data_IF_341956838399
#
_entry.id   IF_341956838399
#
_cell.length_a   1.000
_cell.length_b   1.000
_cell.length_c   1.000
_cell.angle_alpha   90.00
_cell.angle_beta   90.00
_cell.angle_gamma   90.00
#
_symmetry.space_group_name_H-M   'P 1'
#
loop_
_entity.id
_entity.type
_entity.pdbx_description
1 polymer ?
#
# COMPACT_ATOMS: atom_id res chain seq x y z
N UNK A 1 -3.43 17.96 20.56
CA UNK A 1 -5.30 17.52 20.74
C UNK A 1 -6.22 18.07 20.42
N UNK A 2 -6.05 19.57 21.49
CA UNK A 2 -7.08 20.76 21.50
C UNK A 2 -7.24 20.90 19.95
N UNK A 3 -6.19 21.59 18.92
CA UNK A 3 -6.25 21.62 17.60
C UNK A 3 -7.03 20.48 16.97
N UNK A 4 -7.02 19.16 16.94
CA UNK A 4 -7.64 18.20 16.63
C UNK A 4 -9.11 18.42 16.49
N UNK A 5 -9.03 18.27 17.84
CA UNK A 5 -10.94 18.69 18.00
C UNK A 5 -11.73 19.25 17.85
N UNK A 6 -10.93 20.81 17.68
CA UNK A 6 -11.28 21.62 17.12
C UNK A 6 -12.13 21.51 15.45
N UNK A 7 -10.87 21.03 14.42
CA UNK A 7 -10.84 20.44 13.03
C UNK A 7 -11.94 19.29 13.28
N UNK A 8 -12.04 18.13 13.98
CA UNK A 8 -13.05 17.57 14.08
C UNK A 8 -14.69 18.45 14.04
N UNK A 9 -14.70 18.83 14.87
CA UNK A 9 -16.06 19.78 15.48
C UNK A 9 -16.51 20.40 14.41
N UNK A 10 -15.40 21.09 13.45
CA UNK A 10 -15.83 22.02 12.35
C UNK A 10 -16.23 21.11 11.36
N UNK A 11 -16.18 19.60 11.30
CA UNK A 11 -16.75 19.24 9.92
C UNK A 11 -17.97 18.42 9.94
N UNK A 12 -18.65 19.20 8.97
CA UNK A 12 -20.27 19.38 9.11
C UNK A 12 -20.99 17.88 8.92
N UNK A 13 -19.90 16.39 8.31
CA UNK A 13 -20.73 15.57 8.77
C UNK A 13 -20.75 14.66 10.19
N UNK A 14 -20.53 15.41 11.50
CA UNK A 14 -20.94 15.28 12.77
C UNK A 14 -21.72 16.50 13.40
N UNK A 15 -22.71 16.12 14.34
CA UNK A 15 -23.35 16.72 15.14
C UNK A 15 -22.68 17.21 15.98
N UNK A 16 -22.56 16.08 17.21
CA UNK A 16 -21.91 16.46 18.52
C UNK A 16 -20.82 15.06 18.63
N UNK A 17 -19.56 15.23 18.19
CA UNK A 17 -18.23 14.42 17.73
C UNK A 17 -17.80 14.19 19.41
N UNK A 18 -17.66 13.35 19.68
CA UNK A 18 -17.32 12.92 20.98
C UNK A 18 -15.44 11.92 20.83
N UNK A 19 -15.29 11.03 22.29
CA UNK A 19 -14.02 10.41 22.11
C UNK A 19 -13.18 10.55 21.15
N UNK A 20 -12.99 11.74 20.46
CA UNK A 20 -11.78 12.17 20.00
C UNK A 20 -10.19 11.65 20.32
N UNK A 21 -10.26 10.33 19.73
CA UNK A 21 -8.71 10.12 20.11
C UNK A 21 -7.79 9.83 19.05
N UNK A 22 -6.19 9.80 18.63
CA UNK A 22 -5.83 8.94 18.03
C UNK A 22 -5.53 7.82 17.75
N UNK A 23 -5.36 7.11 16.68
CA UNK A 23 -5.09 5.98 16.28
C UNK A 23 -3.63 6.09 15.89
N UNK A 24 -3.43 5.15 16.80
CA UNK A 24 -1.64 4.32 16.23
C UNK A 24 -1.33 4.08 15.01
N UNK A 25 -0.42 4.36 14.05
CA UNK A 25 -0.04 3.86 13.15
C UNK A 25 -0.20 4.81 11.80
N UNK A 26 0.09 4.90 10.50
CA UNK A 26 0.55 5.59 9.79
C UNK A 26 1.35 6.50 9.68
N UNK A 27 2.37 6.31 8.57
CA UNK A 27 4.02 7.28 8.75
C UNK A 27 3.57 8.61 7.71
N UNK A 28 2.17 9.01 7.14
CA UNK A 28 1.98 9.58 5.78
C UNK A 28 0.53 10.67 6.39
N UNK A 29 -0.18 10.23 7.76
CA UNK A 29 -1.48 10.63 7.65
C UNK A 29 -1.95 10.57 9.36
N UNK A 30 -2.60 11.70 9.64
CA UNK A 30 -2.97 11.55 11.10
C UNK A 30 -4.53 11.17 11.77
N UNK A 31 -4.53 9.92 11.58
CA UNK A 31 -6.03 9.27 12.05
C UNK A 31 -6.71 8.90 13.30
N UNK A 32 -7.86 10.00 13.56
CA UNK A 32 -8.29 9.85 14.45
C UNK A 32 -9.84 9.14 14.53
N UNK A 33 -9.93 8.55 15.38
CA UNK A 33 -11.42 7.93 15.99
C UNK A 33 -12.12 9.05 16.64
N UNK A 34 -13.58 8.89 16.07
CA UNK A 34 -14.41 9.94 17.01
C UNK A 34 -15.68 9.28 16.81
N UNK A 35 -16.59 9.33 18.16
CA UNK A 35 -17.72 8.88 18.30
C UNK A 35 -18.99 10.12 17.65
N UNK A 36 -20.13 9.80 17.31
CA UNK A 36 -21.14 10.66 16.93
C UNK A 36 -22.32 9.74 16.82
N UNK A 37 -23.31 10.31 17.04
CA UNK A 37 -24.44 9.65 17.16
C UNK A 37 -24.74 8.17 17.57
N UNK A 38 -23.58 7.34 17.94
CA UNK A 38 -23.67 6.07 18.67
C UNK A 38 -23.01 5.50 17.43
N UNK A 39 -22.18 5.80 16.71
CA UNK A 39 -21.47 5.12 15.81
C UNK A 39 -19.76 5.68 16.16
N UNK A 40 -19.20 5.33 15.32
CA UNK A 40 -17.87 5.09 15.36
C UNK A 40 -17.42 5.36 13.86
N UNK A 41 -16.31 6.18 14.08
CA UNK A 41 -15.63 6.60 12.30
C UNK A 41 -14.07 7.36 12.41
N UNK A 42 -13.25 6.76 11.83
CA UNK A 42 -12.09 6.88 11.45
C UNK A 42 -12.35 8.78 10.96
N UNK A 43 -11.38 9.57 11.02
CA UNK A 43 -10.74 11.00 10.30
C UNK A 43 -9.66 11.06 10.46
N UNK A 44 -9.07 10.75 8.77
CA UNK A 44 -7.81 11.14 8.17
C UNK A 44 -7.86 12.76 8.21
N UNK A 45 -6.76 13.04 8.31
CA UNK A 45 -5.98 14.12 8.24
C UNK A 45 -4.93 14.00 7.37
N UNK A 46 -4.76 14.33 5.76
CA UNK A 46 -3.83 14.52 5.75
C UNK A 46 -3.37 15.25 4.10
N UNK A 47 -2.67 15.87 3.57
CA UNK A 47 -2.54 16.65 2.20
C UNK A 47 -2.09 15.90 1.51
N UNK A 48 -1.86 16.34 0.16
CA UNK A 48 -0.98 15.69 -0.93
C UNK A 48 0.30 15.38 -0.35
N UNK A 49 1.18 14.54 -1.37
CA UNK A 49 2.52 14.67 -0.55
C UNK A 49 3.15 13.60 -1.95
N UNK A 50 3.53 14.56 -2.87
CA UNK A 50 4.23 14.66 -4.65
C UNK A 50 5.28 13.91 -4.35
N UNK A 51 5.80 14.02 -3.05
CA UNK A 51 7.44 13.68 -3.06
C UNK A 51 7.22 12.16 -3.31
N UNK A 52 6.17 11.13 -2.30
CA UNK A 52 5.43 9.89 -2.70
C UNK A 52 4.41 9.65 -3.70
N UNK A 53 3.81 10.68 -4.30
CA UNK A 53 2.96 10.33 -5.51
C UNK A 53 1.88 10.05 -5.01
N UNK A 54 1.26 10.42 -3.57
CA UNK A 54 0.39 10.22 -2.69
C UNK A 54 -0.39 11.70 -2.92
N UNK A 55 -1.66 11.43 -4.12
CA UNK A 55 -2.49 12.29 -4.26
C UNK A 55 -4.14 12.16 -3.83
N UNK A 56 -4.59 13.38 -2.97
CA UNK A 56 -5.98 12.65 -2.14
C UNK A 56 -6.62 12.73 -3.08
N UNK A 57 -6.94 13.55 -3.54
CA UNK A 57 -8.04 13.19 -4.87
C UNK A 57 -8.02 11.56 -5.65
N UNK A 58 -7.00 10.81 -5.72
CA UNK A 58 -6.66 9.80 -6.19
C UNK A 58 -7.06 8.84 -4.83
N UNK A 59 -6.40 8.78 -4.15
CA UNK A 59 -6.96 8.11 -2.51
C UNK A 59 -8.52 7.82 -2.42
N UNK A 60 -9.04 9.15 -2.73
CA UNK A 60 -11.15 9.31 -2.71
C UNK A 60 -11.22 8.49 -3.45
N UNK A 61 -10.47 8.23 -4.75
CA UNK A 61 -11.13 7.78 -5.57
C UNK A 61 -11.69 6.33 -5.42
N UNK A 62 -10.24 5.94 -5.25
CA UNK A 62 -9.92 4.42 -5.05
C UNK A 62 -10.56 3.85 -3.51
N UNK A 63 -10.63 4.79 -2.53
CA UNK A 63 -11.55 4.41 -1.48
C UNK A 63 -13.27 4.18 -1.24
N UNK A 64 -13.54 4.74 -2.47
CA UNK A 64 -15.22 5.26 -2.92
C UNK A 64 -15.65 3.75 -3.98
N UNK A 65 -14.88 3.59 -4.56
CA UNK A 65 -14.65 2.16 -5.86
C UNK A 65 -14.80 0.69 -4.84
N UNK A 66 -13.67 0.69 -4.02
CA UNK A 66 -13.23 -0.10 -2.96
C UNK A 66 -14.74 -0.42 -2.02
N UNK A 67 -14.95 0.77 -1.40
CA UNK A 67 -16.50 0.56 -0.47
C UNK A 67 -17.39 0.31 -1.14
N UNK A 68 -17.55 0.89 -2.79
CA UNK A 68 -19.16 0.35 -3.48
C UNK A 68 -18.63 -1.02 -3.48
N UNK A 69 -17.62 -1.39 -4.23
CA UNK A 69 -17.04 -3.14 -4.09
C UNK A 69 -17.16 -4.04 -3.11
N UNK A 70 -17.22 -3.22 -1.39
CA UNK A 70 -17.86 -4.12 -0.26
C UNK A 70 -16.16 -4.25 -0.07
N UNK A 71 -14.95 -3.73 -0.66
CA UNK A 71 -13.79 -4.12 0.11
C UNK A 71 -13.29 -3.45 1.36
N UNK A 72 -13.86 -2.47 1.41
CA UNK A 72 -13.63 -1.16 2.15
C UNK A 72 -14.61 -0.64 3.32
N UNK A 73 -14.12 0.36 4.32
CA UNK A 73 -15.25 0.89 4.89
C UNK A 73 -16.03 1.51 3.64
N UNK A 74 -17.23 2.31 4.18
CA UNK A 74 -17.98 3.51 3.68
C UNK A 74 -16.98 4.86 3.73
N UNK A 75 -17.37 5.58 2.71
CA UNK A 75 -16.76 6.93 2.76
C UNK A 75 -18.07 7.87 3.51
N UNK A 76 -17.91 8.61 4.04
CA UNK A 76 -18.87 9.15 4.68
C UNK A 76 -18.82 10.39 4.64
N UNK A 77 -17.64 10.93 4.59
CA UNK A 77 -17.11 12.59 4.12
C UNK A 77 -15.88 12.42 3.80
N UNK A 78 -15.84 13.13 2.91
CA UNK A 78 -14.49 14.32 2.02
C UNK A 78 -14.93 15.62 1.95
N UNK A 79 -13.55 16.74 2.46
CA UNK A 79 -12.98 17.50 1.94
C UNK A 79 -11.68 17.88 1.85
N UNK A 80 -11.18 18.72 1.24
CA UNK A 80 -9.62 19.30 1.00
C UNK A 80 -8.56 19.07 2.63
N UNK A 81 -8.13 17.89 2.20
CA UNK A 81 -7.57 17.57 3.64
C UNK A 81 -7.90 16.27 4.60
N UNK A 82 -9.35 16.05 4.60
CA UNK A 82 -10.09 15.47 5.22
C UNK A 82 -10.52 14.39 4.36
N UNK A 83 -10.56 12.84 5.03
CA UNK A 83 -11.33 11.93 4.69
C UNK A 83 -11.83 11.18 5.65
N UNK A 84 -13.22 10.70 5.80
CA UNK A 84 -13.91 10.48 7.43
C UNK A 84 -14.76 9.08 6.72
N UNK A 85 -13.97 7.92 7.24
CA UNK A 85 -14.75 6.81 7.15
C UNK A 85 -15.03 6.04 8.30
N UNK A 86 -16.38 5.02 7.82
CA UNK A 86 -16.98 4.33 9.17
C UNK A 86 -15.65 3.41 9.39
N UNK A 87 -16.05 3.14 10.98
CA UNK A 87 -14.72 2.63 11.45
C UNK A 87 -15.73 1.04 11.73
N UNK A 88 -14.52 0.30 11.36
CA UNK A 88 -14.66 -0.95 11.04
C UNK A 88 -14.65 -1.54 12.58
N UNK A 89 -15.02 -2.61 13.17
CA UNK A 89 -14.74 -3.73 14.84
C UNK A 89 -14.62 -4.33 14.00
N UNK A 90 -12.63 -4.21 14.47
CA UNK A 90 -11.86 -5.70 13.15
C UNK A 90 -10.28 -5.53 13.98
N UNK A 91 -10.41 -6.93 14.11
CA UNK A 91 -8.70 -7.03 14.31
C UNK A 91 -7.72 -6.57 13.33
N UNK A 92 -7.01 -5.93 13.67
CA UNK A 92 -5.92 -5.30 12.36
C UNK A 92 -4.71 -6.43 11.93
N UNK A 93 -4.45 -7.23 11.04
CA UNK A 93 -3.42 -8.24 11.15
C UNK A 93 -2.07 -7.87 11.26
N UNK A 94 -1.41 -8.85 11.56
CA UNK A 94 -0.22 -8.34 11.67
C UNK A 94 0.95 -9.18 10.64
N UNK A 95 1.99 -9.46 10.79
CA UNK A 95 2.77 -9.74 9.27
C UNK A 95 2.52 -11.74 9.95
N UNK A 96 2.43 -11.85 11.38
CA UNK A 96 2.55 -13.35 11.41
C UNK A 96 1.39 -13.65 11.79
N UNK A 97 0.08 -12.90 11.23
CA UNK A 97 -1.43 -13.60 10.81
C UNK A 97 -1.64 -14.11 9.19
N UNK A 98 -0.56 -13.25 8.28
CA UNK A 98 -0.32 -13.12 6.68
C UNK A 98 -0.22 -14.56 6.43
N UNK A 99 0.95 -14.74 7.33
CA UNK A 99 2.23 -15.84 7.36
C UNK A 99 1.22 -17.17 7.50
N UNK A 100 0.12 -17.05 8.12
CA UNK A 100 -0.71 -18.19 8.54
C UNK A 100 -1.95 -18.71 7.67
N UNK A 101 -1.49 -20.12 6.96
CA UNK A 101 -1.85 -20.61 5.32
C UNK A 101 -3.28 -20.12 5.33
N UNK A 102 -4.12 -20.10 6.62
CA UNK A 102 -5.32 -20.18 6.16
C UNK A 102 -5.64 -18.82 6.20
N UNK A 103 -5.28 -18.13 6.91
CA UNK A 103 -5.49 -16.17 6.68
C UNK A 103 -4.60 -16.05 5.29
N UNK A 104 -3.66 -16.42 5.19
CA UNK A 104 -3.05 -16.08 3.84
C UNK A 104 -4.05 -16.61 2.67
N UNK A 105 -4.64 -18.03 2.43
CA UNK A 105 -5.36 -18.20 1.87
C UNK A 105 -6.76 -17.00 1.26
N UNK A 106 -7.66 -16.76 2.57
CA UNK A 106 -8.72 -15.74 3.11
C UNK A 106 -7.94 -14.40 1.71
N UNK A 107 -6.69 -14.31 2.21
CA UNK A 107 -6.39 -12.90 1.66
C UNK A 107 -6.42 -12.97 0.28
N UNK A 108 -5.63 -14.04 -0.40
CA UNK A 108 -5.50 -14.44 -2.00
C UNK A 108 -6.94 -14.38 -2.21
N UNK A 109 -8.11 -15.15 -1.97
CA UNK A 109 -9.21 -15.15 -2.38
C UNK A 109 -9.71 -13.49 -2.21
N UNK A 110 -9.61 -12.83 -1.45
CA UNK A 110 -9.87 -11.49 -1.32
C UNK A 110 -9.36 -10.07 -2.35
N UNK A 111 -7.89 -10.46 -2.38
CA UNK A 111 -7.34 -9.78 -3.90
C UNK A 111 -7.58 -10.45 -5.19
N UNK A 112 -7.86 -11.46 -5.15
CA UNK A 112 -8.32 -11.67 -6.67
C UNK A 112 -9.88 -11.53 -6.92
N UNK A 113 -10.53 -11.15 -5.97
CA UNK A 113 -11.98 -10.74 -5.94
C UNK A 113 -11.73 -9.50 -6.29
N UNK A 114 -11.06 -8.62 -5.61
CA UNK A 114 -10.81 -6.87 -6.02
C UNK A 114 -10.84 -6.95 -7.31
N UNK A 115 -9.45 -7.63 -7.91
CA UNK A 115 -8.78 -6.85 -9.14
C UNK A 115 -10.01 -7.43 -10.15
N UNK A 116 -10.53 -8.41 -9.80
CA UNK A 116 -12.29 -8.53 -11.22
C UNK A 116 -12.88 -7.55 -10.85
N UNK A 117 -13.32 -7.15 -9.28
CA UNK A 117 -14.58 -6.43 -9.71
C UNK A 117 -14.48 -5.00 -8.94
N UNK A 118 -13.53 -4.36 -8.05
CA UNK A 118 -13.11 -3.30 -7.78
C UNK A 118 -13.23 -1.99 -9.35
N UNK A 119 -12.95 -2.59 -10.83
CA UNK A 119 -13.07 -1.82 -11.67
C UNK A 119 -14.04 -1.08 -11.81
N UNK A 120 -15.23 -2.10 -12.07
CA UNK A 120 -16.73 -1.77 -12.13
C UNK A 120 -17.25 -0.25 -11.39
N UNK A 121 -16.55 -0.04 -10.45
CA UNK A 121 -17.19 0.62 -9.12
C UNK A 121 -16.05 1.91 -9.11
N UNK A 122 -15.24 2.33 -10.24
CA UNK A 122 -14.29 3.48 -10.07
C UNK A 122 -14.97 4.10 -11.13
N UNK A 123 -15.45 5.21 -10.93
CA UNK A 123 -16.56 6.43 -11.55
C UNK A 123 -15.53 7.45 -12.00
N UNK A 124 -14.07 7.69 -11.46
CA UNK A 124 -13.05 8.61 -11.02
C UNK A 124 -12.34 8.48 -12.39
N UNK A 125 -11.29 9.58 -12.65
CA UNK A 125 -9.98 8.55 -13.10
C UNK A 125 -9.37 8.31 -11.74
N UNK A 126 -8.20 7.77 -12.54
CA UNK A 126 -7.45 6.65 -11.34
C UNK A 126 -6.28 7.01 -12.22
N UNK A 127 -4.75 7.30 -10.82
CA UNK A 127 -3.53 6.84 -11.22
C UNK A 127 -2.61 5.38 -11.84
N UNK A 128 -2.09 5.59 -12.42
CA UNK A 128 -1.39 4.34 -13.09
C UNK A 128 -0.26 3.97 -12.16
N UNK A 129 0.09 3.00 -11.37
CA UNK A 129 1.08 2.79 -10.25
C UNK A 129 1.73 1.87 -11.21
N UNK A 130 2.80 2.07 -11.94
CA UNK A 130 3.58 0.71 -12.45
C UNK A 130 4.96 1.25 -11.38
N UNK A 131 5.22 0.30 -11.11
CA UNK A 131 6.66 0.35 -10.04
C UNK A 131 7.68 0.56 -10.25
N UNK A 132 8.21 0.30 -11.74
CA UNK A 132 9.39 0.67 -12.28
C UNK A 132 9.60 2.25 -12.41
N UNK A 133 8.46 2.93 -13.32
CA UNK A 133 8.20 4.26 -13.27
C UNK A 133 8.56 4.83 -11.52
N UNK A 134 7.52 4.61 -11.16
CA UNK A 134 7.46 4.94 -9.30
C UNK A 134 9.41 5.34 -8.75
N UNK A 135 10.37 3.71 -9.26
CA UNK A 135 11.39 3.72 -8.67
C UNK A 135 12.59 4.67 -9.48
N UNK A 136 11.90 4.90 -10.50
CA UNK A 136 12.93 6.17 -11.37
C UNK A 136 12.59 7.46 -11.04
N UNK A 137 11.46 7.57 -10.84
CA UNK A 137 11.11 8.91 -10.31
C UNK A 137 11.83 9.61 -8.95
N UNK A 138 11.44 8.37 -7.70
CA UNK A 138 12.30 8.56 -6.85
C UNK A 138 13.82 9.14 -7.03
N UNK A 139 14.44 7.76 -8.28
CA UNK A 139 16.39 8.04 -7.91
C UNK A 139 16.19 9.23 -8.99
N UNK A 140 15.45 9.90 -9.58
CA UNK A 140 15.97 11.20 -10.12
C UNK A 140 15.70 12.15 -9.22
N UNK A 141 14.58 12.31 -8.32
CA UNK A 141 14.42 13.34 -7.00
C UNK A 141 15.41 12.93 -5.95
N UNK A 142 16.05 11.53 -5.79
CA UNK A 142 17.31 11.39 -4.81
C UNK A 142 18.22 12.21 -5.17
N UNK A 143 18.50 12.25 -6.32
CA UNK A 143 19.75 12.46 -7.27
C UNK A 143 19.71 14.08 -7.34
N UNK A 144 19.08 14.76 -7.11
CA UNK A 144 18.16 16.65 -7.69
C UNK A 144 18.40 16.81 -6.16
N UNK A 145 18.01 16.08 -4.87
CA UNK A 145 18.17 16.56 -3.82
C UNK A 145 19.12 15.97 -2.40
N UNK A 146 20.66 15.28 -3.89
CA UNK A 146 21.84 15.23 -2.79
C UNK A 146 21.76 14.67 -1.80
N UNK A 147 20.71 13.64 -1.67
CA UNK A 147 20.65 12.13 -1.18
C UNK A 147 22.17 11.63 -0.90
N UNK A 148 22.55 11.25 0.56
CA UNK A 148 23.42 10.36 1.09
C UNK A 148 23.91 9.04 -0.23
N UNK A 149 23.24 8.59 -0.13
CA UNK A 149 22.42 7.27 -1.32
C UNK A 149 23.29 7.37 -3.09
N UNK A 150 23.23 8.92 -3.40
CA UNK A 150 24.10 9.05 -5.23
C UNK A 150 24.85 8.36 -5.81
N UNK A 151 25.66 7.64 -4.66
CA UNK A 151 26.61 6.41 -5.26
C UNK A 151 25.99 5.02 -5.95
N UNK A 152 25.16 4.52 -5.00
CA UNK A 152 24.22 3.44 -5.93
C UNK A 152 22.78 3.69 -5.97
N UNK A 153 22.80 5.00 -6.61
CA UNK A 153 21.48 5.37 -7.47
C UNK A 153 21.50 4.87 -8.98
N UNK A 154 22.52 5.31 -9.69
CA UNK A 154 23.15 4.65 -11.16
C UNK A 154 22.71 3.25 -11.58
N UNK A 155 24.09 2.49 -10.27
CA UNK A 155 23.54 0.75 -10.18
C UNK A 155 21.60 0.79 -9.65
N UNK A 156 20.84 0.81 -9.03
CA UNK A 156 19.37 0.81 -8.77
C UNK A 156 19.00 1.04 -10.01
N UNK A 157 19.15 2.24 -10.66
CA UNK A 157 18.23 2.46 -12.03
C UNK A 157 18.76 1.50 -13.14
N UNK A 158 19.49 0.76 -13.24
CA UNK A 158 19.94 -0.27 -14.30
C UNK A 158 19.71 -1.72 -13.91
N UNK A 159 19.45 -2.24 -12.70
CA UNK A 159 18.28 -2.98 -11.73
C UNK A 159 16.94 -2.91 -12.14
N UNK A 160 16.51 -1.50 -12.35
CA UNK A 160 14.89 -1.26 -12.08
C UNK A 160 14.85 -1.45 -13.89
N UNK A 161 15.54 -0.85 -14.36
CA UNK A 161 15.23 -1.63 -16.20
C UNK A 161 15.51 -2.74 -16.51
N UNK A 162 16.79 -3.82 -15.79
CA UNK A 162 16.67 -5.26 -16.05
C UNK A 162 15.27 -5.61 -15.68
N UNK A 163 15.08 -5.23 -14.24
CA UNK A 163 13.63 -6.32 -13.61
C UNK A 163 12.50 -5.56 -14.46
N UNK A 164 12.07 -4.60 -14.94
CA UNK A 164 11.30 -4.42 -15.70
C UNK A 164 11.22 -5.14 -17.15
N UNK A 165 12.27 -5.02 -17.84
CA UNK A 165 12.32 -6.20 -19.42
C UNK A 165 11.97 -7.57 -18.82
N UNK A 166 12.17 -8.03 -17.55
CA UNK A 166 11.75 -9.27 -17.13
C UNK A 166 10.35 -9.47 -16.44
N UNK A 167 9.58 -8.68 -16.79
CA UNK A 167 8.32 -8.83 -16.02
C UNK A 167 7.58 -9.47 -16.88
N UNK A 168 7.69 -9.51 -18.53
CA UNK A 168 7.16 -10.35 -19.70
C UNK A 168 5.62 -9.21 -19.83
N UNK A 169 4.32 -9.87 -20.69
CA UNK A 169 3.01 -9.34 -20.72
C UNK A 169 2.70 -9.51 -19.34
N UNK A 170 1.80 -7.99 -19.04
CA UNK A 170 0.75 -7.89 -17.70
C UNK A 170 -0.41 -7.89 -18.65
N UNK A 171 -1.17 -7.83 -17.40
CA UNK A 171 -2.89 -7.95 -17.58
C UNK A 171 -2.68 -6.66 -16.68
N UNK A 172 -3.53 -5.52 -17.12
CA UNK A 172 -3.66 -4.49 -16.00
C UNK A 172 -5.21 -4.66 -15.07
N UNK A 173 -4.71 -4.60 -13.63
CA UNK A 173 -6.07 -4.34 -12.85
C UNK A 173 -5.76 -3.32 -12.04
N UNK A 174 -6.88 -3.05 -11.48
CA UNK A 174 -7.36 -1.61 -9.94
C UNK A 174 -6.22 -2.51 -8.88
N UNK A 175 -5.41 -2.13 -8.60
CA UNK A 175 -4.50 -2.64 -6.97
C UNK A 175 -4.75 -2.10 -5.95
N UNK A 176 -4.17 -2.42 -5.30
CA UNK A 176 -4.11 -1.33 -3.93
C UNK A 176 -2.11 -0.67 -3.64
N UNK A 177 -1.27 -1.23 -4.11
CA UNK A 177 -0.26 -1.66 -4.27
C UNK A 177 0.89 -0.92 -3.51
N UNK A 178 -0.19 -1.52 -2.05
CA UNK A 178 0.63 -1.17 -0.65
C UNK A 178 -0.04 -2.55 0.66
N UNK A 179 -0.27 -3.79 0.09
CA UNK A 179 -0.74 -4.79 1.02
C UNK A 179 0.72 -5.21 2.35
N UNK A 180 0.10 -4.13 3.11
CA UNK A 180 0.87 -4.23 4.46
C UNK A 180 -0.22 -5.00 5.04
N UNK A 181 0.56 -5.61 6.34
CA UNK A 181 -0.55 -6.66 7.53
C UNK A 181 -1.51 -5.18 8.00
N UNK A 182 -0.82 -4.30 8.26
CA UNK A 182 -1.78 -3.26 8.77
C UNK A 182 -2.79 -2.73 8.18
N UNK A 183 -3.15 -2.55 6.71
CA UNK A 183 -3.79 -2.55 5.97
C UNK A 183 -4.89 -3.66 5.39
N UNK A 184 -4.72 -4.49 6.69
CA UNK A 184 -5.92 -5.59 6.01
C UNK A 184 -6.18 -5.41 7.81
N UNK A 185 -7.80 -5.95 7.67
CA UNK A 185 -8.82 -5.91 8.78
C UNK A 185 -9.40 -7.45 8.74
N UNK A 186 -9.49 -7.55 9.97
CA UNK A 186 -10.61 -9.08 10.11
C UNK A 186 -11.40 -8.65 11.05
N UNK A 187 -12.89 -9.22 10.51
CA UNK A 187 -13.96 -8.45 11.34
C UNK A 187 -14.05 -10.31 11.65
N UNK A 188 -13.59 -11.03 11.77
CA UNK A 188 -13.92 -12.34 12.20
C UNK A 188 -14.74 -13.27 10.91
N UNK A 189 -15.83 -12.48 10.01
CA UNK A 189 -16.47 -13.04 9.16
C UNK A 189 -16.00 -12.91 7.88
N UNK A 190 -15.43 -11.54 7.55
CA UNK A 190 -14.74 -11.50 5.84
C UNK A 190 -13.48 -10.49 6.76
N UNK A 191 -12.54 -10.17 5.43
CA UNK A 191 -11.27 -9.42 5.53
C UNK A 191 -11.49 -7.85 4.71
N UNK A 192 -11.17 -7.03 5.21
CA UNK A 192 -11.40 -5.70 4.50
C UNK A 192 -9.87 -4.31 4.02
N UNK A 193 -9.92 -3.69 3.40
CA UNK A 193 -8.92 -3.06 3.13
C UNK A 193 -8.86 -1.71 3.67
N UNK A 194 -7.95 -1.66 3.88
CA UNK A 194 -8.06 0.39 3.89
C UNK A 194 -6.39 0.99 3.81
N UNK A 195 -6.60 2.25 3.78
CA UNK A 195 -5.62 2.91 3.03
C UNK A 195 -5.08 2.80 1.64
N UNK A 196 -6.18 3.48 0.47
CA UNK A 196 -5.68 3.15 -0.70
C UNK A 196 -5.17 4.28 -1.50
N UNK A 197 -4.31 5.02 -0.44
CA UNK A 197 -3.26 6.09 -1.07
C UNK A 197 -2.53 5.86 -1.99
N UNK A 198 -1.75 4.41 -2.53
CA UNK A 198 -1.37 4.45 -3.36
C UNK A 198 -2.00 3.17 -4.53
N UNK A 199 -3.38 3.25 -4.32
CA UNK A 199 -4.20 2.57 -5.01
C UNK A 199 -4.47 2.75 -6.63
N UNK A 200 -4.35 2.49 -7.53
CA UNK A 200 -4.39 2.60 -9.15
C UNK A 200 -4.33 1.68 -10.25
N UNK A 201 -3.97 1.48 -10.93
CA UNK A 201 -3.85 0.45 -12.40
C UNK A 201 -2.35 -0.01 -12.27
N UNK A 202 -2.31 -1.21 -12.15
CA UNK A 202 -1.30 -2.04 -11.85
C UNK A 202 -1.23 -3.24 -12.34
N UNK A 203 0.12 -4.40 -12.08
CA UNK A 203 -0.34 -5.74 -12.53
C UNK A 203 -0.93 -6.10 -11.20
N UNK A 204 -1.51 -7.24 -11.51
CA UNK A 204 -1.58 -7.65 -9.76
C UNK A 204 -0.62 -8.43 -9.55
N UNK A 205 0.73 -8.83 -10.23
CA UNK A 205 1.31 -9.36 -9.82
C UNK A 205 2.32 -8.35 -8.57
N UNK A 206 2.53 -7.76 -9.07
CA UNK A 206 2.86 -6.42 -8.19
C UNK A 206 2.12 -6.46 -6.56
N UNK A 207 0.82 -6.49 -6.52
CA UNK A 207 -0.08 -6.70 -5.43
C UNK A 207 0.40 -7.92 -4.74
N UNK A 208 0.61 -9.00 -4.87
CA UNK A 208 1.23 -9.91 -4.76
C UNK A 208 2.32 -10.15 -4.35
N UNK A 209 3.34 -9.64 -4.72
CA UNK A 209 5.06 -9.29 -4.48
C UNK A 209 4.77 -8.27 -3.45
N UNK A 210 4.17 -6.92 -3.25
CA UNK A 210 3.85 -6.47 -2.02
C UNK A 210 3.49 -7.00 -1.30
N UNK A 211 2.76 -7.47 -0.79
CA UNK A 211 1.61 -8.63 0.26
C UNK A 211 2.95 -9.38 0.40
N UNK A 212 3.61 -10.07 -0.66
CA UNK A 212 4.92 -11.15 0.15
C UNK A 212 6.14 -10.27 0.32
N UNK A 213 6.48 -9.55 -0.12
CA UNK A 213 8.03 -8.31 0.48
C UNK A 213 7.47 -7.96 1.49
N UNK A 214 6.32 -7.42 2.17
CA UNK A 214 5.87 -6.67 3.13
C UNK A 214 5.29 -7.68 4.50
N UNK A 215 5.52 -9.21 4.10
CA UNK A 215 5.04 -9.82 5.50
C UNK A 215 6.06 -11.11 4.94
N UNK A 216 7.21 -10.70 4.73
CA UNK A 216 7.78 -11.67 4.53
C UNK A 216 7.83 -13.04 4.74
N UNK A 217 6.77 -12.92 3.21
CA UNK A 217 6.47 -14.64 2.95
C UNK A 217 7.97 -15.61 2.52
N UNK A 218 7.49 -16.71 2.83
CA UNK A 218 8.72 -17.90 2.14
C UNK A 218 8.19 -17.99 1.03
N UNK A 219 9.30 -18.87 0.00
CA UNK A 219 8.76 -19.22 -1.50
C UNK A 219 7.96 -19.98 -1.71
N UNK A 220 7.55 -21.13 0.21
CA UNK A 220 6.73 -22.01 -0.60
C UNK A 220 5.34 -21.17 -0.42
N UNK A 221 5.03 -20.24 0.76
CA UNK A 221 3.80 -19.71 0.88
C UNK A 221 3.58 -18.84 -0.64
N UNK A 222 4.28 -17.87 -1.37
CA UNK A 222 4.44 -17.28 -2.27
C UNK A 222 4.36 -18.74 -3.73
N UNK A 223 4.75 -19.48 -3.80
CA UNK A 223 3.99 -20.01 -4.58
C UNK A 223 2.54 -21.09 -4.41
N UNK A 224 2.62 -20.88 -3.44
CA UNK A 224 1.00 -21.51 -2.99
C UNK A 224 0.42 -20.34 -3.31
N UNK A 225 0.48 -19.45 -2.92
CA UNK A 225 0.26 -18.09 -3.66
C UNK A 225 -0.96 -17.66 -4.76
N UNK A 226 0.44 -17.69 -5.55
CA UNK A 226 0.59 -17.65 -7.50
C UNK A 226 -0.34 -18.93 -7.72
N UNK A 227 -0.37 -20.21 -7.25
CA UNK A 227 -0.91 -21.14 -7.23
C UNK A 227 -2.43 -20.99 -7.06
N UNK A 228 -2.62 -20.56 -6.00
CA UNK A 228 -4.11 -20.00 -5.92
C UNK A 228 -4.84 -18.58 -6.87
N UNK A 229 -3.83 -17.83 -6.59
CA UNK A 229 -4.33 -16.88 -7.64
C UNK A 229 -4.51 -16.69 -9.41
N UNK A 230 -3.39 -17.72 -9.56
CA UNK A 230 -3.50 -18.02 -11.33
C UNK A 230 -3.66 -19.28 -11.74
N UNK A 231 -3.97 -20.13 -10.88
CA UNK A 231 -3.92 -21.69 -11.29
C UNK A 231 -3.22 -22.51 -12.03
N UNK A 232 -3.33 -22.90 -13.15
CA UNK A 232 -2.58 -23.59 -14.17
C UNK A 232 -1.56 -22.73 -14.59
N UNK A 233 -1.59 -21.42 -14.71
CA UNK A 233 -0.53 -20.76 -15.49
C UNK A 233 0.33 -19.87 -14.20
N UNK A 234 0.64 -20.75 -12.83
CA UNK A 234 1.35 -20.10 -11.77
C UNK A 234 2.95 -20.29 -12.46
N UNK A 235 3.43 -21.22 -12.65
CA UNK A 235 4.28 -21.46 -12.86
C UNK A 235 4.98 -20.25 -13.68
N UNK A 236 4.56 -20.41 -15.36
CA UNK A 236 4.30 -19.19 -15.89
C UNK A 236 4.86 -18.01 -15.68
N UNK A 237 4.01 -17.16 -14.56
CA UNK A 237 4.08 -16.37 -13.86
C UNK A 237 5.53 -15.64 -13.18
N UNK A 238 6.19 -16.97 -12.77
CA UNK A 238 7.22 -16.97 -11.27
C UNK A 238 8.32 -15.92 -11.57
N UNK A 239 8.86 -15.88 -12.79
CA UNK A 239 9.87 -14.62 -13.26
C UNK A 239 9.69 -13.43 -13.42
N UNK A 240 8.10 -13.38 -13.71
CA UNK A 240 7.87 -11.89 -13.87
C UNK A 240 7.69 -11.59 -12.24
N UNK A 241 6.74 -12.28 -11.53
CA UNK A 241 6.49 -12.24 -10.20
C UNK A 241 7.81 -12.00 -9.42
N UNK A 242 8.98 -12.74 -9.33
CA UNK A 242 10.04 -12.44 -8.75
C UNK A 242 10.87 -10.96 -9.06
N UNK A 243 10.64 -10.82 -10.53
CA UNK A 243 11.15 -9.23 -11.11
C UNK A 243 10.11 -8.13 -10.23
N UNK A 244 8.70 -8.36 -10.22
CA UNK A 244 7.96 -7.55 -8.95
C UNK A 244 8.38 -7.18 -7.57
N UNK A 245 8.57 -9.13 -7.00
CA UNK A 245 9.03 -8.29 -5.65
C UNK A 245 10.09 -7.52 -5.50
N UNK A 246 11.37 -8.20 -6.69
CA UNK A 246 12.55 -6.92 -6.42
C UNK A 246 11.92 -5.51 -6.64
N UNK A 247 11.40 -5.48 -7.82
CA UNK A 247 10.62 -3.64 -7.83
C UNK A 247 9.83 -3.35 -6.56
N UNK A 248 9.29 -4.20 -5.70
CA UNK A 248 8.54 -3.50 -4.30
C UNK A 248 9.68 -3.11 -3.54
N UNK A 249 10.73 -4.01 -3.29
CA UNK A 249 11.53 -3.92 -2.42
C UNK A 249 12.53 -2.72 -2.81
N UNK A 250 12.76 -2.53 -3.98
CA UNK A 250 13.49 -1.04 -4.32
C UNK A 250 12.20 -0.28 -4.25
N UNK A 251 11.32 -0.22 -4.40
CA UNK A 251 10.86 0.86 -3.93
C UNK A 251 10.24 1.43 -2.71
N UNK A 252 10.39 0.27 -1.74
CA UNK A 252 10.30 0.87 -0.38
C UNK A 252 11.58 1.17 0.12
N UNK A 253 13.05 0.71 -0.40
CA UNK A 253 13.78 1.01 -0.15
C UNK A 253 14.23 2.43 -0.67
N UNK A 254 13.98 2.92 -1.94
CA UNK A 254 13.43 4.58 -2.46
C UNK A 254 12.87 5.45 -2.00
N UNK A 255 11.86 4.98 -1.11
CA UNK A 255 10.65 5.53 -0.11
C UNK A 255 11.36 5.81 0.74
N UNK A 256 12.35 5.10 1.70
CA UNK A 256 12.79 5.61 3.16
C UNK A 256 13.33 6.17 2.57
N UNK A 257 14.82 6.23 1.85
CA UNK A 257 15.88 7.44 1.45
C UNK A 257 15.05 8.48 0.94
N UNK A 258 13.80 8.59 0.48
CA UNK A 258 13.11 9.79 0.43
C UNK A 258 12.95 10.57 1.58
N UNK A 259 11.99 9.52 2.20
CA UNK A 259 11.65 9.85 3.84
C UNK A 259 12.70 10.40 4.30
N UNK A 260 14.41 9.94 4.63
CA UNK A 260 15.28 10.56 4.99
C UNK A 260 15.52 11.71 4.83
N UNK A 261 14.94 12.65 4.04
CA UNK A 261 15.10 14.04 3.87
C UNK A 261 14.21 14.91 3.69
N UNK A 262 12.54 14.08 3.60
CA UNK A 262 11.77 14.99 3.75
C UNK A 262 10.31 14.67 4.43
N UNK A 263 10.92 13.90 5.01
CA UNK A 263 9.44 13.22 6.79
C UNK A 263 10.18 14.39 7.48
N UNK A 264 8.57 15.26 8.43
CA UNK A 264 9.11 15.56 9.37
C UNK A 264 8.64 14.46 10.52
N UNK A 265 8.51 13.50 10.32
CA UNK A 265 8.37 12.25 11.10
C UNK A 265 9.29 11.92 12.11
N UNK A 266 9.25 12.00 13.33
CA UNK A 266 10.16 11.79 14.09
C UNK A 266 10.49 9.89 14.00
N UNK A 267 11.05 9.14 12.83
CA UNK A 267 11.12 8.12 12.64
C UNK A 267 13.07 7.41 12.60
N UNK A 268 13.27 6.44 12.60
CA UNK A 268 14.96 5.82 12.02
C UNK A 268 14.78 5.68 10.63
N UNK A 269 14.23 6.01 10.27
CA UNK A 269 14.56 6.24 8.42
C UNK A 269 15.62 5.50 7.98
N UNK A 270 16.80 5.48 8.52
CA UNK A 270 18.52 5.04 8.24
C UNK A 270 18.17 3.87 8.66
N UNK A 271 17.91 3.24 9.64
CA UNK A 271 17.83 1.71 9.91
C UNK A 271 16.99 1.12 8.88
N UNK A 272 15.72 1.49 8.85
CA UNK A 272 14.87 1.14 7.50
C UNK A 272 15.43 1.07 6.22
N UNK A 273 16.20 1.96 6.04
CA UNK A 273 16.47 2.35 5.12
C UNK A 273 17.76 0.67 4.44
N UNK A 274 18.39 0.75 5.68
CA UNK A 274 19.79 -0.35 5.64
C UNK A 274 18.76 -1.46 5.87
N UNK A 275 17.79 -2.09 5.92
CA UNK A 275 17.56 -3.11 6.51
C UNK A 275 16.37 -3.58 5.18
N UNK A 276 15.92 -2.29 4.86
CA UNK A 276 15.16 -2.68 3.10
C UNK A 276 15.95 -2.99 2.32
N UNK A 277 17.41 -2.00 2.28
CA UNK A 277 18.66 -2.60 1.40
C UNK A 277 19.09 -3.97 1.36
N UNK A 278 19.13 -4.34 2.34
CA UNK A 278 19.68 -5.73 3.13
C UNK A 278 18.36 -7.03 1.96
N UNK A 279 17.11 -6.98 2.52
CA UNK A 279 16.42 -7.07 1.86
C UNK A 279 16.24 -7.38 0.19
N UNK A 280 16.18 -6.09 -0.83
CA UNK A 280 16.17 -5.74 -1.48
C UNK A 280 17.65 -6.91 -2.30
N UNK A 281 19.10 -6.67 -1.63
CA UNK A 281 19.79 -7.00 -2.18
C UNK A 281 20.09 -8.78 -2.15
N UNK A 282 19.68 -9.26 -1.66
CA UNK A 282 18.85 -10.29 -1.08
C UNK A 282 17.92 -10.96 -2.53
N UNK A 283 17.11 -10.72 -2.93
CA UNK A 283 16.00 -10.59 -3.40
C UNK A 283 16.31 -10.48 -4.79
N UNK A 284 17.90 -9.62 -5.66
CA UNK A 284 18.05 -9.56 -6.74
C UNK A 284 19.27 -10.34 -6.67
N UNK A 285 19.98 -11.25 -5.42
CA UNK A 285 20.51 -12.30 -5.63
C UNK A 285 20.21 -13.41 -5.85
N UNK A 286 18.52 -13.73 -5.60
CA UNK A 286 17.72 -15.13 -6.16
C UNK A 286 16.97 -15.07 -7.07
N UNK A 287 17.13 -13.49 -7.92
CA UNK A 287 16.33 -13.17 -8.63
C UNK A 287 17.27 -13.81 -10.29
N UNK A 288 18.70 -13.24 -9.99
CA UNK A 288 19.48 -13.47 -10.78
C UNK A 288 20.18 -14.85 -10.67
N UNK A 289 19.38 -16.11 -9.95
CA UNK A 289 19.63 -17.58 -10.72
C UNK A 289 18.29 -17.69 -11.12
N UNK A 290 17.22 -17.02 -11.85
CA UNK A 290 16.00 -17.89 -12.44
C UNK A 290 16.54 -17.40 -13.41
#
# INVERSE_FOLDING_TARGET
MEDIQHKVAALGCFNNPQDVTALAGGLTNVNILVRDGGRKYVVRFGDDIPQHGVMRWNELALSKAASAAGFSPVVVHSEPGVLVLDFIEAKTLAEVDVRDPATLTRIVVMIAKMHREIGAHLMQPALAFWPYHVNRSYIARLISDGSRHQKSLPAMLAQNNQLEAATGPIEMVIGHNDLLAANILDDGKRLWLIDWEYGGFTSPLFDLAGLASNNDLSETQERMMLAQYFDQDADAQWRGYCAFKCSSLMRETLWSMTSEIHSDIDADYRSYTAENMDKLTSALAEFSQI
#
